data_IF_342851369759
#
_entry.id   IF_342851369759
#
_cell.length_a   1.000
_cell.length_b   1.000
_cell.length_c   1.000
_cell.angle_alpha   90.00
_cell.angle_beta   90.00
_cell.angle_gamma   90.00
#
_symmetry.space_group_name_H-M   'P 1'
#
loop_
_entity.id
_entity.type
_entity.pdbx_description
1 polymer ?
#
# COMPACT_ATOMS: atom_id res chain seq x y z
N UNK A 1 5.71 -7.38 -6.03
CA UNK A 1 6.58 -6.41 -6.78
C UNK A 1 6.20 -5.06 -6.32
N UNK A 2 7.23 -3.77 -6.30
CA UNK A 2 6.99 -2.83 -5.20
C UNK A 2 7.84 -1.44 -6.28
N UNK A 3 7.82 -0.68 -6.03
CA UNK A 3 8.10 0.32 -7.31
C UNK A 3 9.36 1.00 -6.74
N UNK A 4 10.50 1.41 -7.51
CA UNK A 4 11.27 2.28 -7.05
C UNK A 4 11.17 3.78 -6.56
N UNK A 5 11.64 4.25 -5.87
CA UNK A 5 11.29 5.92 -5.17
C UNK A 5 10.03 5.51 -4.48
N UNK A 6 9.36 4.64 -3.73
CA UNK A 6 8.55 4.08 -2.90
C UNK A 6 9.05 4.25 -1.76
N UNK A 7 7.79 4.93 -0.58
CA UNK A 7 8.65 4.46 0.50
C UNK A 7 6.52 3.96 1.59
N UNK A 8 6.91 2.86 2.09
CA UNK A 8 5.82 2.01 2.66
C UNK A 8 6.08 1.72 4.30
N UNK A 9 7.20 2.50 4.63
CA UNK A 9 7.66 2.40 6.16
C UNK A 9 9.07 2.01 6.45
N UNK A 10 8.94 1.78 7.72
CA UNK A 10 10.67 1.61 8.35
C UNK A 10 10.64 0.55 9.30
N UNK A 11 9.44 -0.52 9.53
CA UNK A 11 9.77 -1.78 10.12
C UNK A 11 10.31 -3.25 9.14
N UNK A 12 10.87 -4.17 9.57
CA UNK A 12 11.05 -4.75 8.40
C UNK A 12 10.81 -4.86 6.87
N UNK A 13 9.34 -5.54 7.42
CA UNK A 13 8.65 -5.61 6.36
C UNK A 13 7.89 -4.54 5.22
N UNK A 14 7.71 -3.47 6.04
CA UNK A 14 7.59 -2.40 5.05
C UNK A 14 8.42 -1.79 4.01
N UNK A 15 9.84 -1.48 5.07
CA UNK A 15 11.33 -1.12 4.99
C UNK A 15 11.83 -1.96 3.65
N UNK A 16 11.45 -3.78 3.66
CA UNK A 16 11.84 -4.66 2.14
C UNK A 16 10.99 -3.96 1.30
N UNK A 17 10.05 -3.32 1.02
CA UNK A 17 9.03 -3.46 -0.14
C UNK A 17 9.25 -1.39 -0.40
N UNK A 18 10.18 -0.37 0.13
CA UNK A 18 10.37 0.70 0.22
C UNK A 18 11.46 1.20 -0.57
N UNK A 19 11.23 1.40 -1.81
CA UNK A 19 11.91 0.85 -3.28
C UNK A 19 13.47 2.55 -2.66
N UNK A 20 13.63 2.51 -1.86
CA UNK A 20 14.85 3.52 -1.38
C UNK A 20 15.98 2.78 -1.05
N UNK A 21 17.55 2.12 -1.87
CA UNK A 21 18.67 1.80 -1.23
C UNK A 21 18.71 2.84 0.36
N UNK A 22 19.28 4.16 -0.29
CA UNK A 22 20.07 4.66 1.60
C UNK A 22 19.01 4.46 2.61
N UNK A 23 17.44 3.63 2.41
CA UNK A 23 16.68 3.51 3.77
C UNK A 23 16.97 1.68 3.75
N UNK A 24 17.40 0.65 3.09
CA UNK A 24 17.14 -0.22 3.08
C UNK A 24 18.87 -0.90 3.64
N UNK A 25 20.18 -0.36 3.24
CA UNK A 25 21.11 -0.60 3.03
C UNK A 25 21.83 -0.35 5.07
N UNK A 26 21.22 0.29 5.54
CA UNK A 26 21.81 0.26 6.90
C UNK A 26 20.79 -0.83 7.77
N UNK A 27 19.89 -1.57 7.25
CA UNK A 27 19.23 -2.82 7.56
C UNK A 27 19.35 -3.91 7.07
N UNK A 28 20.12 -4.19 6.13
CA UNK A 28 20.16 -5.81 6.06
C UNK A 28 20.52 -6.53 6.67
N UNK A 29 20.41 -7.84 6.26
CA UNK A 29 19.32 -8.75 5.03
C UNK A 29 18.18 -8.24 5.55
N UNK A 30 17.07 -7.73 4.09
CA UNK A 30 15.62 -7.44 4.81
C UNK A 30 15.21 -8.52 3.86
N UNK A 31 13.66 -8.25 4.14
CA UNK A 31 12.81 -10.19 3.79
C UNK A 31 13.45 -10.12 2.26
N UNK A 32 13.28 -11.49 1.72
CA UNK A 32 13.73 -11.95 0.16
C UNK A 32 12.28 -12.30 -0.53
N UNK A 33 12.83 -12.26 -1.72
CA UNK A 33 11.21 -12.15 -2.76
C UNK A 33 10.93 -10.90 -3.34
N UNK A 34 11.05 -9.48 -3.06
CA UNK A 34 11.14 -8.27 -3.19
C UNK A 34 11.81 -8.22 -4.22
N UNK A 35 10.99 -8.16 -5.29
CA UNK A 35 11.39 -6.73 -6.68
C UNK A 35 11.06 -5.44 -7.13
N UNK A 36 11.70 -4.59 -8.27
CA UNK A 36 11.43 -3.52 -8.18
C UNK A 36 11.48 -2.69 -9.17
N UNK A 37 10.44 -2.01 -9.92
CA UNK A 37 9.88 -1.85 -10.65
C UNK A 37 9.93 -0.15 -11.31
N UNK A 38 9.75 0.12 -12.37
CA UNK A 38 9.69 1.69 -12.66
C UNK A 38 8.14 2.19 -12.42
N UNK A 39 8.23 3.45 -11.37
CA UNK A 39 6.83 4.10 -11.20
C UNK A 39 6.48 4.38 -12.77
N UNK A 40 5.01 4.38 -13.21
CA UNK A 40 5.00 4.25 -14.31
C UNK A 40 5.18 3.73 -15.51
N UNK A 41 6.06 3.05 -15.59
CA UNK A 41 6.14 1.89 -16.31
C UNK A 41 6.10 0.75 -16.53
N UNK A 42 4.66 0.43 -17.46
CA UNK A 42 3.72 -0.98 -16.93
C UNK A 42 4.62 -2.31 -17.64
N UNK A 43 5.64 -1.65 -18.69
CA UNK A 43 6.48 -2.82 -19.15
C UNK A 43 7.22 -3.30 -18.07
N UNK A 44 7.89 -2.47 -17.45
CA UNK A 44 8.61 -2.63 -16.10
C UNK A 44 7.81 -3.61 -15.37
N UNK A 45 7.02 -3.58 -14.68
CA UNK A 45 5.50 -4.12 -14.13
C UNK A 45 5.64 -5.97 -14.89
N UNK A 46 5.41 -5.61 -15.74
CA UNK A 46 5.40 -6.90 -16.47
C UNK A 46 6.23 -8.08 -16.84
N UNK A 47 7.69 -7.23 -16.61
CA UNK A 47 8.70 -8.57 -16.95
C UNK A 47 9.65 -8.61 -15.59
N UNK A 48 8.44 -8.58 -14.84
CA UNK A 48 8.98 -8.86 -13.09
C UNK A 48 8.07 -9.91 -12.46
N UNK A 49 6.37 -10.10 -13.37
CA UNK A 49 5.40 -11.06 -13.04
C UNK A 49 6.38 -12.49 -13.48
N UNK A 50 5.57 -13.38 -12.62
CA UNK A 50 6.12 -14.90 -12.76
C UNK A 50 5.62 -15.51 -11.68
N UNK A 51 5.55 -16.90 -11.70
CA UNK A 51 4.95 -18.15 -11.23
C UNK A 51 4.74 -17.93 -9.73
N UNK A 52 5.36 -17.32 -8.77
CA UNK A 52 5.81 -17.25 -7.43
C UNK A 52 5.32 -15.62 -7.11
N UNK A 53 5.11 -14.68 -8.24
CA UNK A 53 4.75 -13.26 -7.67
C UNK A 53 2.59 -13.15 -6.85
N UNK A 54 3.16 -12.79 -5.78
CA UNK A 54 1.77 -13.04 -5.06
C UNK A 54 0.93 -11.50 -4.98
N UNK A 55 2.03 -10.45 -5.09
CA UNK A 55 1.12 -9.07 -4.88
C UNK A 55 1.60 -8.45 -5.51
N UNK A 56 1.24 -6.92 -5.96
CA UNK A 56 1.95 -5.56 -6.21
C UNK A 56 1.24 -4.55 -5.63
N UNK A 57 2.48 -3.92 -5.22
CA UNK A 57 2.29 -2.33 -4.01
C UNK A 57 2.63 -1.04 -4.29
N UNK A 58 2.07 -0.38 -4.39
CA UNK A 58 2.57 1.16 -5.01
C UNK A 58 1.77 2.34 -3.78
N UNK A 59 2.15 3.42 -4.22
CA UNK A 59 1.45 4.08 -3.87
C UNK A 59 0.74 5.10 -5.01
N UNK A 60 -0.71 5.44 -4.75
CA UNK A 60 -1.38 5.81 -5.52
C UNK A 60 -0.68 7.21 -6.24
N UNK A 61 0.09 8.37 -5.20
CA UNK A 61 0.40 9.62 -5.05
C UNK A 61 2.10 9.10 -4.71
N UNK A 62 3.37 8.30 -5.07
CA UNK A 62 4.24 8.46 -4.24
C UNK A 62 4.68 9.79 -3.78
N UNK A 63 5.14 9.79 -2.58
CA UNK A 63 4.69 11.21 -1.89
C UNK A 63 6.07 11.48 -1.73
N UNK A 64 7.03 10.77 -0.39
CA UNK A 64 8.32 10.81 -0.05
C UNK A 64 8.73 10.94 -1.43
N UNK A 65 8.72 10.06 -2.33
CA UNK A 65 9.41 10.00 -3.75
C UNK A 65 9.29 11.20 -4.38
N UNK A 66 8.97 12.40 -4.36
CA UNK A 66 8.77 13.78 -4.71
C UNK A 66 7.32 14.46 -5.56
N UNK A 67 6.28 13.68 -5.13
CA UNK A 67 4.89 13.74 -5.22
C UNK A 67 4.83 13.64 -6.49
N UNK A 68 4.82 12.07 -6.91
CA UNK A 68 4.53 11.61 -8.38
C UNK A 68 3.19 10.86 -8.40
N UNK A 69 1.88 11.20 -9.02
CA UNK A 69 0.77 10.72 -9.27
C UNK A 69 0.80 9.42 -10.44
N UNK A 70 0.49 8.31 -9.97
CA UNK A 70 0.36 7.18 -11.06
C UNK A 70 -0.72 8.22 -12.16
N UNK A 71 -0.16 7.61 -13.77
CA UNK A 71 -0.79 7.49 -14.74
C UNK A 71 -2.23 6.75 -14.56
N UNK A 72 -3.70 7.10 -14.88
CA UNK A 72 -4.57 6.18 -15.74
C UNK A 72 -4.34 5.18 -16.27
N UNK A 73 -3.40 5.37 -17.20
CA UNK A 73 -2.74 3.65 -17.74
C UNK A 73 -2.01 2.85 -17.12
N UNK A 74 -1.14 3.27 -16.14
CA UNK A 74 -0.34 2.65 -15.20
C UNK A 74 -1.21 2.10 -14.43
N UNK A 75 -2.08 3.00 -13.73
CA UNK A 75 -2.99 2.39 -12.59
C UNK A 75 -3.64 0.98 -12.83
N UNK A 76 -4.85 1.51 -13.84
CA UNK A 76 -5.46 0.61 -14.77
C UNK A 76 -4.93 -0.68 -15.15
N UNK A 77 -3.72 -0.42 -15.97
CA UNK A 77 -3.04 -1.56 -16.12
C UNK A 77 -2.50 -2.36 -15.22
N UNK A 78 -1.50 -1.98 -14.30
CA UNK A 78 -1.64 -2.87 -13.01
C UNK A 78 -2.87 -3.46 -12.69
N UNK A 79 -3.85 -2.93 -12.14
CA UNK A 79 -4.82 -3.98 -11.91
C UNK A 79 -5.16 -4.73 -13.09
N UNK A 80 -5.54 -4.24 -14.28
CA UNK A 80 -5.72 -5.86 -15.12
C UNK A 80 -4.56 -6.53 -15.10
N UNK A 81 -3.05 -6.22 -14.70
CA UNK A 81 -2.21 -7.46 -14.86
C UNK A 81 -2.43 -8.10 -13.43
N UNK A 82 -2.62 -7.86 -12.43
CA UNK A 82 -3.38 -8.50 -10.97
C UNK A 82 -4.34 -9.19 -11.51
N UNK A 83 -5.06 -9.23 -12.38
CA UNK A 83 -6.97 -10.09 -12.82
C UNK A 83 -6.19 -10.84 -13.54
N UNK A 84 -5.17 -10.70 -14.21
CA UNK A 84 -4.93 -12.05 -15.31
C UNK A 84 -4.16 -12.88 -14.70
N UNK A 85 -3.57 -12.45 -13.73
CA UNK A 85 -2.38 -13.37 -13.12
C UNK A 85 -3.35 -13.81 -11.67
N UNK A 86 -4.16 -13.66 -11.10
CA UNK A 86 -4.77 -13.67 -9.95
C UNK A 86 -3.80 -13.27 -8.64
N UNK A 87 -3.24 -12.22 -9.13
CA UNK A 87 -2.24 -11.97 -7.83
C UNK A 87 -3.10 -10.69 -7.09
N UNK A 88 -2.38 -10.28 -6.23
CA UNK A 88 -3.10 -9.21 -5.42
C UNK A 88 -2.44 -7.67 -5.49
N UNK A 89 -3.55 -6.62 -5.70
CA UNK A 89 -3.17 -4.88 -5.84
C UNK A 89 -3.21 -4.80 -4.61
N UNK A 90 -1.82 -3.87 -3.84
CA UNK A 90 -1.58 -3.43 -2.79
C UNK A 90 -1.60 -1.84 -2.84
N UNK A 91 -2.38 -0.74 -2.57
CA UNK A 91 -2.23 0.41 -2.96
C UNK A 91 -2.23 1.25 -1.15
N UNK A 92 -1.02 1.84 -0.89
CA UNK A 92 -0.54 2.60 -0.05
C UNK A 92 -1.20 3.75 -0.27
N UNK A 93 -2.45 4.31 0.74
CA UNK A 93 -3.17 5.47 1.09
C UNK A 93 -2.67 6.17 2.10
N UNK A 94 -1.81 5.57 2.73
CA UNK A 94 -1.32 6.15 4.17
C UNK A 94 -1.06 7.73 3.85
N UNK A 95 -0.48 8.44 2.73
CA UNK A 95 0.07 10.01 2.79
C UNK A 95 -1.20 10.54 1.40
N UNK A 96 -1.70 9.58 0.76
CA UNK A 96 -2.50 10.31 -0.69
C UNK A 96 -4.01 9.55 -0.27
N UNK A 97 -4.50 9.02 0.66
CA UNK A 97 -5.52 9.28 1.04
C UNK A 97 -6.11 9.91 2.08
N UNK A 98 -7.39 10.34 3.04
CA UNK A 98 -8.22 11.24 3.98
C UNK A 98 -8.74 12.09 3.09
N UNK A 99 -9.18 12.28 2.07
CA UNK A 99 -9.19 13.46 1.51
C UNK A 99 -8.19 14.57 0.69
N UNK A 100 -6.74 13.96 0.87
CA UNK A 100 -5.51 14.14 0.20
C UNK A 100 -5.84 14.89 -1.16
N UNK A 101 -6.63 14.27 -1.72
CA UNK A 101 -6.58 14.19 -3.27
C UNK A 101 -7.75 15.04 -3.53
N UNK A 102 -8.88 15.44 -2.81
CA UNK A 102 -9.97 15.18 -3.46
C UNK A 102 -11.03 14.45 -3.09
N UNK A 103 -10.48 13.04 -3.56
CA UNK A 103 -11.57 11.69 -2.88
C UNK A 103 -11.39 11.78 -1.95
N UNK A 104 -11.84 10.45 -0.83
CA UNK A 104 -11.68 10.08 0.03
C UNK A 104 -10.05 9.49 -0.17
N UNK A 105 -10.15 8.33 -0.82
CA UNK A 105 -8.91 7.84 -0.75
C UNK A 105 -8.43 8.05 -2.29
N UNK A 106 -7.55 8.33 -3.07
CA UNK A 106 -7.02 8.44 -4.58
C UNK A 106 -6.92 7.63 -5.34
N UNK A 107 -7.39 6.52 -5.61
CA UNK A 107 -7.32 5.23 -6.11
C UNK A 107 -9.23 5.48 -6.79
N UNK A 108 -9.90 6.46 -6.01
CA UNK A 108 -11.25 6.06 -6.20
C UNK A 108 -10.69 7.44 -8.06
N UNK A 109 -10.15 8.49 -7.87
CA UNK A 109 -10.07 8.80 -8.90
C UNK A 109 -9.99 7.96 -10.28
N UNK A 110 -9.51 7.14 -10.42
CA UNK A 110 -9.68 6.12 -11.25
C UNK A 110 -10.41 4.95 -11.81
N UNK A 111 -10.96 5.00 -10.27
CA UNK A 111 -11.91 4.11 -10.50
C UNK A 111 -11.36 2.34 -10.13
N UNK A 112 -10.28 2.09 -10.11
CA UNK A 112 -9.47 0.91 -9.63
C UNK A 112 -9.24 0.52 -7.81
N UNK A 113 -10.30 -0.42 -7.61
CA UNK A 113 -10.57 -0.88 -6.29
C UNK A 113 -9.34 -1.77 -6.12
N UNK A 114 -8.26 -1.39 -4.69
CA UNK A 114 -7.38 -2.46 -4.46
C UNK A 114 -8.03 -3.84 -4.21
N UNK A 115 -7.00 -4.51 -3.97
CA UNK A 115 -7.83 -6.01 -2.59
C UNK A 115 -7.08 -5.68 -1.72
N UNK A 116 -5.92 -4.95 -1.36
CA UNK A 116 -5.74 -4.40 0.04
C UNK A 116 -5.42 -2.97 -0.11
N UNK A 117 -6.08 -2.24 1.06
CA UNK A 117 -5.48 -0.95 1.01
C UNK A 117 -4.51 -0.82 2.44
N UNK A 118 -3.61 -0.09 2.60
CA UNK A 118 -3.08 0.72 4.09
C UNK A 118 -3.97 1.99 3.68
N UNK A 119 -4.08 2.88 5.57
CA UNK A 119 -4.50 4.22 6.08
C UNK A 119 -3.51 4.10 7.07
N UNK A 120 -3.42 5.60 7.70
CA UNK A 120 -2.65 6.44 8.59
C UNK A 120 -2.59 7.56 8.15
N UNK A 121 -1.93 8.40 9.33
CA UNK A 121 -1.21 9.62 9.43
C UNK A 121 -2.60 9.99 9.37
N UNK A 122 -3.12 10.69 8.32
CA UNK A 122 -4.40 11.61 8.53
C UNK A 122 -5.61 11.15 8.78
N UNK A 123 -5.95 9.81 8.66
CA UNK A 123 -6.89 8.57 9.14
C UNK A 123 -6.61 8.97 11.40
N UNK A 124 -5.85 9.54 11.86
CA UNK A 124 -5.66 9.68 13.07
C UNK A 124 -5.80 11.08 13.78
N UNK A 125 -5.38 12.71 12.33
CA UNK A 125 -5.88 13.80 12.88
C UNK A 125 -4.50 14.23 13.77
N UNK A 126 -3.31 13.72 13.59
CA UNK A 126 -2.57 14.15 15.13
C UNK A 126 -1.99 12.83 15.81
N UNK A 127 -3.02 11.91 16.13
CA UNK A 127 -3.36 10.89 16.76
C UNK A 127 -2.52 8.95 16.18
N UNK A 128 -1.71 8.74 17.12
CA UNK A 128 -0.96 7.53 15.98
C UNK A 128 -1.95 6.71 16.06
N UNK A 129 -1.94 6.23 14.37
CA UNK A 129 -2.84 4.74 13.69
C UNK A 129 -2.29 4.53 12.66
N UNK A 130 -2.55 3.64 12.71
CA UNK A 130 -2.67 2.73 11.27
C UNK A 130 -3.78 1.59 10.61
N UNK A 131 -4.00 1.72 9.86
CA UNK A 131 -5.09 0.28 9.42
C UNK A 131 -5.20 0.01 7.96
N UNK A 132 -5.39 -1.32 7.51
CA UNK A 132 -5.50 -1.98 6.81
C UNK A 132 -6.92 -2.43 6.53
N UNK A 133 -7.26 -2.47 5.53
CA UNK A 133 -8.22 -2.79 4.87
C UNK A 133 -8.17 -3.47 3.76
N UNK A 134 -9.02 -4.78 3.65
CA UNK A 134 -9.18 -5.76 2.44
C UNK A 134 -10.43 -6.33 2.09
N UNK A 135 -10.11 -6.80 0.59
CA UNK A 135 -11.78 -7.34 0.18
C UNK A 135 -11.56 -8.74 1.19
N UNK A 136 -13.27 -8.99 1.27
CA UNK A 136 -13.83 -10.03 1.46
C UNK A 136 -13.19 -11.02 1.08
N UNK A 137 -12.91 -11.56 -0.26
CA UNK A 137 -12.13 -12.45 -0.55
C UNK A 137 -10.73 -12.56 -0.21
N UNK A 138 -10.17 -11.53 0.27
CA UNK A 138 -8.43 -11.77 0.60
C UNK A 138 -8.97 -11.87 2.20
N UNK A 139 -9.94 -11.20 2.74
CA UNK A 139 -9.82 -11.23 4.35
C UNK A 139 -10.17 -13.42 4.63
N UNK A 140 -11.35 -13.69 4.18
CA UNK A 140 -11.99 -15.16 4.04
C UNK A 140 -10.75 -16.25 3.88
N UNK A 141 -9.14 -16.13 3.10
CA UNK A 141 -8.23 -16.86 3.16
C UNK A 141 -6.64 -16.06 4.15
N UNK A 142 -6.95 -15.45 4.66
CA UNK A 142 -5.39 -14.55 5.00
C UNK A 142 -5.75 -14.93 6.43
N UNK A 143 -6.07 -14.31 7.36
CA UNK A 143 -5.91 -13.79 8.78
C UNK A 143 -7.42 -14.71 9.51
N UNK A 144 -6.65 -15.60 10.50
CA UNK A 144 -7.31 -16.14 11.15
C UNK A 144 -7.95 -14.97 12.05
N UNK A 145 -8.87 -14.94 13.76
CA UNK A 145 -8.50 -14.60 14.93
C UNK A 145 -7.35 -15.20 15.55
N UNK A 146 -6.30 -13.72 15.84
CA UNK A 146 -5.21 -14.27 16.71
C UNK A 146 -4.18 -13.81 15.88
N UNK A 147 -4.51 -13.87 14.37
CA UNK A 147 -3.00 -13.89 13.81
C UNK A 147 -2.15 -12.22 13.35
N UNK A 148 -3.24 -11.24 14.06
CA UNK A 148 -2.70 -9.99 13.96
C UNK A 148 -3.53 -9.13 15.46
N UNK A 149 -2.32 -9.06 15.33
CA UNK A 149 -2.37 -7.47 17.01
C UNK A 149 -1.24 -6.34 17.22
N UNK A 150 -2.03 -5.60 17.95
CA UNK A 150 -0.92 -5.26 18.78
C UNK A 150 -1.09 -4.32 19.72
N UNK A 151 -0.48 -4.39 21.24
CA UNK A 151 -0.90 -4.22 22.74
C UNK A 151 -2.12 -2.87 22.57
N UNK A 152 -1.47 -1.99 21.81
CA UNK A 152 -2.45 -0.19 21.44
C UNK A 152 -3.42 -0.17 20.56
N UNK A 153 -3.31 -1.24 19.57
CA UNK A 153 -4.61 -1.60 18.85
C UNK A 153 -5.92 -1.45 19.25
N UNK A 154 -6.52 -0.52 18.43
CA UNK A 154 -8.11 -1.01 18.81
C UNK A 154 -8.82 -0.13 19.93
N UNK A 155 -7.48 0.88 20.90
CA UNK A 155 -7.83 1.68 21.58
C UNK A 155 -9.15 2.41 21.86
N UNK A 156 -9.83 2.94 22.95
CA UNK A 156 -10.83 3.42 22.81
C UNK A 156 -10.54 5.14 22.20
N UNK A 157 -9.10 5.66 22.76
CA UNK A 157 -9.01 6.87 22.72
C UNK A 157 -9.05 6.86 21.21
N UNK A 158 -8.16 6.69 20.61
CA UNK A 158 -7.64 6.70 19.00
C UNK A 158 -8.52 6.06 18.05
N UNK A 159 -9.76 5.35 18.99
CA UNK A 159 -10.88 4.83 17.62
C UNK A 159 -12.15 6.10 17.94
N UNK A 160 -12.01 6.79 19.09
CA UNK A 160 -12.86 7.82 19.11
C UNK A 160 -12.49 8.97 18.11
N UNK A 161 -11.35 9.15 18.30
CA UNK A 161 -10.69 10.56 16.89
C UNK A 161 -10.83 9.58 15.61
N UNK A 162 -10.25 8.52 15.55
CA UNK A 162 -11.10 8.01 13.94
C UNK A 162 -12.22 8.26 13.39
N UNK A 163 -13.44 8.12 14.62
CA UNK A 163 -14.28 8.42 14.11
C UNK A 163 -14.94 9.51 13.83
N UNK A 164 -14.22 10.55 14.55
CA UNK A 164 -14.66 11.89 14.20
C UNK A 164 -13.85 12.34 13.43
N UNK A 165 -12.97 11.77 12.68
CA UNK A 165 -12.19 12.18 11.21
C UNK A 165 -13.00 11.11 10.05
N UNK A 166 -13.53 10.59 10.43
CA UNK A 166 -14.87 9.82 9.11
C UNK A 166 -15.94 10.43 9.33
N UNK A 167 -16.36 11.28 10.43
CA UNK A 167 -17.73 11.88 9.86
C UNK A 167 -17.57 12.87 8.83
#
# INVERSE_FOLDING_TARGET
IAMNHSFHGRSIGALSVTGNKHYQEPFEPLLPGVKFADFNDLDSVKALINDKTCAIIFETVQGEGGIYPATEAFIKGVRALCDEHDILLILDEIQCGMGRTGEMFAWQHYGVKPDIMTSAKALGCGVPVGAFLMTERVAEKSLAPGDHGTTYGGNPFVGAAVDKVLE
#
